data_IF_569300596278
#
_entry.id   IF_569300596278
#
_cell.length_a   1.000
_cell.length_b   1.000
_cell.length_c   1.000
_cell.angle_alpha   90.00
_cell.angle_beta   90.00
_cell.angle_gamma   90.00
#
_symmetry.space_group_name_H-M   'P 1'
#
loop_
_entity.id
_entity.type
_entity.pdbx_description
1 polymer ?
#
# COMPACT_ATOMS: atom_id res chain seq x y z
N UNK A 1 41.56 -13.91 46.14
CA UNK A 1 40.62 -12.76 46.43
C UNK A 1 40.78 -11.57 44.99
N UNK A 2 39.76 -11.59 44.22
CA UNK A 2 39.60 -10.47 43.44
C UNK A 2 40.21 -10.53 42.20
N UNK A 3 39.91 -10.12 41.15
CA UNK A 3 39.09 -9.82 40.41
C UNK A 3 38.09 -10.28 39.28
N UNK A 4 36.79 -11.41 39.37
CA UNK A 4 36.16 -11.56 37.74
C UNK A 4 35.78 -10.19 37.40
N UNK A 5 36.38 -10.16 36.44
CA UNK A 5 35.91 -9.02 35.16
C UNK A 5 34.90 -10.26 34.18
N UNK A 6 34.07 -10.39 34.48
CA UNK A 6 32.75 -11.09 33.72
C UNK A 6 33.19 -10.33 32.30
N UNK A 7 33.65 -10.79 31.25
CA UNK A 7 33.64 -10.20 30.11
C UNK A 7 31.83 -10.79 29.57
N UNK A 8 31.17 -9.89 29.00
CA UNK A 8 30.18 -9.87 28.26
C UNK A 8 29.67 -10.51 27.04
N UNK A 9 29.41 -11.27 27.35
CA UNK A 9 29.27 -12.82 26.45
C UNK A 9 27.81 -12.58 25.65
N UNK A 10 28.41 -11.40 24.51
CA UNK A 10 27.67 -10.92 23.12
C UNK A 10 27.75 -11.09 22.13
N UNK A 11 27.91 -12.58 21.68
CA UNK A 11 27.89 -12.82 20.46
C UNK A 11 27.03 -11.63 19.91
N UNK A 12 27.30 -10.90 19.10
CA UNK A 12 26.58 -10.26 18.03
C UNK A 12 26.20 -11.73 16.83
N UNK A 13 25.27 -12.16 17.25
CA UNK A 13 24.55 -13.74 16.19
C UNK A 13 24.28 -12.17 14.60
N UNK A 14 25.08 -12.51 13.88
CA UNK A 14 24.70 -11.82 12.42
C UNK A 14 23.24 -12.15 12.22
N UNK A 15 22.77 -11.34 11.33
CA UNK A 15 20.73 -11.61 11.33
C UNK A 15 20.71 -12.78 10.66
N UNK A 16 21.30 -13.38 9.68
CA UNK A 16 21.09 -14.62 9.02
C UNK A 16 21.59 -15.49 9.94
N UNK A 17 22.62 -15.79 11.28
CA UNK A 17 22.37 -16.53 11.93
C UNK A 17 21.15 -17.21 12.85
N UNK A 18 20.34 -15.35 12.95
CA UNK A 18 19.37 -15.41 13.78
C UNK A 18 18.41 -16.09 13.37
N UNK A 19 18.31 -15.59 11.76
CA UNK A 19 17.29 -16.23 10.88
C UNK A 19 17.56 -18.17 10.93
N UNK A 20 18.86 -18.47 11.05
CA UNK A 20 19.25 -19.62 10.79
C UNK A 20 18.72 -20.09 11.81
N UNK A 21 19.13 -19.83 13.23
CA UNK A 21 18.44 -20.36 14.49
C UNK A 21 16.88 -20.70 14.60
N UNK A 22 16.46 -19.36 13.99
CA UNK A 22 14.70 -19.83 14.13
C UNK A 22 14.32 -20.77 12.81
N UNK A 23 15.10 -20.71 12.13
CA UNK A 23 14.75 -22.30 10.62
C UNK A 23 14.99 -23.26 11.50
N UNK A 24 15.99 -23.53 12.56
CA UNK A 24 16.66 -25.15 12.90
C UNK A 24 15.39 -25.25 13.89
N UNK A 25 14.67 -24.36 14.43
CA UNK A 25 13.82 -24.53 15.75
C UNK A 25 12.11 -24.92 15.07
N UNK A 26 12.46 -25.39 14.00
CA UNK A 26 11.25 -25.39 12.76
C UNK A 26 10.85 -26.38 12.60
N UNK A 27 9.54 -27.05 11.53
CA UNK A 27 9.65 -28.45 10.74
C UNK A 27 10.47 -28.35 9.67
N UNK A 28 11.32 -27.19 9.18
CA UNK A 28 11.33 -26.66 7.79
C UNK A 28 13.26 -26.92 8.23
N UNK A 29 13.54 -27.32 8.92
CA UNK A 29 15.19 -26.81 9.42
C UNK A 29 15.68 -27.48 8.36
N UNK A 30 15.57 -28.79 7.36
CA UNK A 30 16.22 -29.16 6.44
C UNK A 30 15.86 -29.09 5.13
N UNK A 31 15.03 -27.91 4.91
CA UNK A 31 14.37 -27.09 3.51
C UNK A 31 15.55 -26.39 2.80
N UNK A 32 15.56 -26.73 1.47
CA UNK A 32 16.25 -25.42 0.47
C UNK A 32 16.11 -23.69 1.74
N UNK A 33 16.90 -23.19 1.13
CA UNK A 33 16.46 -21.85 1.38
C UNK A 33 16.58 -20.43 0.01
N UNK A 34 15.79 -20.29 -0.20
CA UNK A 34 15.76 -19.53 -1.62
C UNK A 34 15.79 -17.56 -1.27
N UNK A 35 16.28 -16.90 -1.38
CA UNK A 35 15.86 -15.67 -1.44
C UNK A 35 14.79 -15.00 -2.13
N UNK A 36 13.88 -14.34 -1.91
CA UNK A 36 12.73 -13.47 -2.88
C UNK A 36 13.26 -11.83 -3.23
N UNK A 37 13.03 -11.52 -4.48
CA UNK A 37 13.78 -10.73 -4.92
C UNK A 37 12.89 -9.58 -3.21
N UNK A 38 14.16 -8.13 -3.13
CA UNK A 38 13.58 -7.11 -1.88
C UNK A 38 13.25 -5.92 -2.84
N UNK A 39 11.58 -5.45 -2.49
CA UNK A 39 11.03 -4.54 -2.90
C UNK A 39 12.41 -3.22 -2.37
N UNK A 40 11.05 -2.49 -2.17
CA UNK A 40 10.96 -1.07 -0.88
C UNK A 40 11.33 -1.08 0.72
N UNK A 41 10.73 -1.86 1.20
CA UNK A 41 10.38 -2.16 2.24
C UNK A 41 11.60 -2.64 2.84
N UNK A 42 11.87 -2.94 4.35
CA UNK A 42 13.16 -3.57 4.74
C UNK A 42 13.03 -4.96 5.12
N UNK A 43 11.64 -5.25 5.09
CA UNK A 43 11.16 -6.44 4.81
C UNK A 43 12.29 -7.40 4.02
N UNK A 44 12.29 -8.69 4.51
CA UNK A 44 12.56 -10.26 3.36
C UNK A 44 11.86 -11.24 3.87
N UNK A 45 11.92 -11.51 2.35
CA UNK A 45 11.42 -12.70 2.35
C UNK A 45 12.25 -13.81 1.67
N UNK A 46 12.28 -15.38 2.11
CA UNK A 46 12.81 -16.25 2.20
C UNK A 46 11.70 -17.21 1.69
N UNK A 47 12.21 -18.45 0.60
CA UNK A 47 11.17 -19.06 0.15
C UNK A 47 12.14 -20.25 0.76
N UNK A 48 10.83 -21.44 1.79
CA UNK A 48 11.37 -22.94 2.29
C UNK A 48 10.77 -23.83 1.30
N UNK A 49 12.12 -24.52 0.82
CA UNK A 49 11.31 -25.58 -0.25
C UNK A 49 11.73 -26.56 0.16
N UNK A 50 10.41 -27.75 0.53
CA UNK A 50 11.09 -29.25 1.10
C UNK A 50 10.50 -29.98 -0.80
N UNK A 51 10.37 -31.22 -0.60
CA UNK A 51 9.95 -31.94 -1.86
C UNK A 51 8.32 -31.78 -2.74
N UNK A 52 7.60 -30.93 -2.00
CA UNK A 52 7.21 -30.80 -2.96
C UNK A 52 5.87 -29.78 -2.31
N UNK A 53 6.71 -29.15 -1.07
CA UNK A 53 5.70 -28.02 -0.08
C UNK A 53 6.68 -26.71 -0.27
N UNK A 54 5.85 -25.80 0.03
CA UNK A 54 6.91 -24.48 0.29
C UNK A 54 6.35 -23.39 1.10
N UNK A 55 7.01 -23.15 2.24
CA UNK A 55 6.62 -22.01 3.54
C UNK A 55 7.37 -20.69 3.01
N UNK A 56 6.84 -19.61 3.27
CA UNK A 56 7.54 -17.96 2.93
C UNK A 56 8.41 -17.84 4.50
N UNK A 57 9.50 -18.12 4.89
CA UNK A 57 10.21 -16.82 6.23
C UNK A 57 10.03 -16.14 5.28
N UNK A 58 9.62 -15.08 7.03
CA UNK A 58 9.40 -13.40 6.74
C UNK A 58 10.51 -12.80 7.18
N UNK A 59 11.61 -12.36 7.18
CA UNK A 59 12.40 -11.70 7.83
C UNK A 59 12.02 -9.78 8.34
N UNK A 60 11.27 -9.57 9.38
CA UNK A 60 10.94 -8.33 9.79
C UNK A 60 11.63 -7.29 10.77
N UNK A 61 13.04 -6.67 10.22
CA UNK A 61 13.41 -5.96 11.45
C UNK A 61 12.62 -5.29 12.96
N UNK A 62 12.81 -6.05 13.93
CA UNK A 62 11.84 -4.96 14.72
C UNK A 62 12.44 -3.46 14.93
N UNK A 63 13.22 -3.01 14.23
CA UNK A 63 13.91 -1.82 14.61
C UNK A 63 13.16 -0.61 13.46
N UNK A 64 12.22 -1.63 12.70
CA UNK A 64 11.91 -0.92 11.10
C UNK A 64 10.77 -1.22 10.78
N UNK A 65 10.45 -2.76 11.12
CA UNK A 65 9.15 -3.21 10.98
C UNK A 65 8.05 -3.50 11.69
N UNK A 66 6.79 -4.07 11.80
CA UNK A 66 6.35 -4.03 12.72
C UNK A 66 5.48 -5.29 12.57
N UNK A 67 6.07 -6.63 12.50
CA UNK A 67 5.41 -8.11 12.80
C UNK A 67 4.48 -8.12 13.61
N UNK A 68 4.24 -7.61 14.23
CA UNK A 68 2.68 -7.81 15.55
C UNK A 68 1.70 -7.25 15.00
N UNK A 69 1.67 -6.41 14.17
CA UNK A 69 0.54 -5.80 13.16
C UNK A 69 0.60 -6.78 12.52
N UNK A 70 1.02 -6.46 11.36
CA UNK A 70 1.07 -8.13 9.91
C UNK A 70 0.25 -9.36 10.72
N UNK A 71 0.53 -9.76 11.97
CA UNK A 71 0.01 -11.17 12.20
C UNK A 71 -1.64 -10.84 12.97
N UNK A 72 -1.59 -9.76 13.64
CA UNK A 72 -3.07 -9.10 14.16
C UNK A 72 -4.11 -9.16 12.48
N UNK A 73 -3.38 -8.30 11.84
CA UNK A 73 -4.21 -8.14 10.56
C UNK A 73 -4.37 -9.26 10.02
N UNK A 74 -3.78 -10.43 9.81
CA UNK A 74 -3.28 -11.46 8.96
C UNK A 74 -4.33 -12.27 9.49
N UNK A 75 -4.50 -12.79 10.74
CA UNK A 75 -5.56 -13.12 12.14
C UNK A 75 -7.12 -12.96 11.67
N UNK A 76 -7.20 -11.16 11.62
CA UNK A 76 -8.61 -10.81 11.26
C UNK A 76 -8.85 -10.74 10.09
N UNK A 77 -8.37 -11.15 9.14
CA UNK A 77 -8.76 -11.39 7.53
C UNK A 77 -9.38 -12.41 7.73
N UNK A 78 -8.35 -13.64 8.26
CA UNK A 78 -9.14 -15.22 7.89
C UNK A 78 -10.25 -15.18 8.73
N UNK A 79 -10.20 -14.39 10.22
CA UNK A 79 -11.37 -14.75 11.00
C UNK A 79 -12.88 -14.05 10.26
N UNK A 80 -12.66 -13.33 8.93
CA UNK A 80 -13.58 -12.53 8.03
C UNK A 80 -13.47 -13.67 7.25
N UNK A 81 -12.90 -14.78 6.85
CA UNK A 81 -12.82 -15.53 5.72
C UNK A 81 -12.71 -15.04 4.65
N UNK A 82 -11.36 -13.99 4.59
CA UNK A 82 -10.64 -13.38 3.74
C UNK A 82 -9.39 -14.20 3.13
N UNK A 83 -8.58 -14.28 2.84
CA UNK A 83 -6.88 -14.97 2.17
C UNK A 83 -6.01 -14.02 2.46
N UNK A 84 -5.79 -14.21 3.49
CA UNK A 84 -4.31 -13.70 3.91
C UNK A 84 -3.54 -15.26 4.88
N UNK A 85 -2.16 -14.87 4.49
CA UNK A 85 -1.21 -16.20 4.93
C UNK A 85 -1.56 -16.66 6.24
N UNK A 86 -1.62 -18.00 6.41
CA UNK A 86 -1.42 -18.73 7.80
C UNK A 86 0.04 -18.16 8.25
N UNK A 87 -0.39 -18.30 9.71
CA UNK A 87 0.98 -17.77 10.44
C UNK A 87 1.66 -19.24 10.86
N UNK A 88 2.51 -19.61 10.91
CA UNK A 88 2.69 -20.70 10.94
C UNK A 88 4.10 -21.28 11.92
N UNK A 89 4.72 -20.20 12.42
CA UNK A 89 5.46 -19.87 13.34
C UNK A 89 6.21 -18.58 13.48
N UNK A 90 5.86 -17.78 14.73
CA UNK A 90 7.16 -16.47 15.15
C UNK A 90 7.63 -16.55 16.00
N UNK A 91 8.22 -15.58 15.93
CA UNK A 91 9.31 -15.01 17.01
C UNK A 91 9.46 -13.24 16.72
N UNK A 92 8.64 -12.62 17.53
CA UNK A 92 8.28 -11.79 18.02
C UNK A 92 9.53 -10.23 18.03
N UNK A 93 10.39 -11.51 18.87
CA UNK A 93 11.62 -10.68 19.99
C UNK A 93 12.44 -10.40 18.76
N UNK A 94 12.54 -11.50 17.61
CA UNK A 94 13.84 -11.31 16.50
C UNK A 94 13.05 -10.94 15.72
N UNK A 95 11.69 -10.32 15.07
CA UNK A 95 10.94 -10.30 13.91
C UNK A 95 10.62 -11.25 13.12
N UNK A 96 10.94 -12.60 13.62
CA UNK A 96 10.81 -13.57 12.41
C UNK A 96 9.31 -14.47 12.00
N UNK A 97 8.52 -14.61 10.89
CA UNK A 97 7.69 -15.66 10.97
C UNK A 97 7.68 -16.58 9.90
N UNK A 98 6.83 -17.54 9.24
CA UNK A 98 6.83 -18.66 9.07
C UNK A 98 5.55 -18.46 8.38
N UNK A 99 5.42 -18.26 7.35
CA UNK A 99 3.95 -18.21 6.61
C UNK A 99 4.18 -19.13 6.26
N UNK A 100 2.72 -19.12 5.41
CA UNK A 100 1.93 -19.80 3.54
C UNK A 100 2.65 -19.35 3.32
N UNK A 101 3.24 -19.68 1.74
CA UNK A 101 3.39 -19.56 0.33
C UNK A 101 2.12 -19.66 -0.32
N UNK A 102 1.96 -18.67 -1.04
CA UNK A 102 0.97 -18.43 -1.91
C UNK A 102 1.50 -18.85 -3.69
N UNK A 103 2.54 -19.09 -3.50
CA UNK A 103 3.24 -19.57 -4.80
C UNK A 103 3.95 -18.31 -5.51
N UNK A 104 3.71 -18.27 -6.79
CA UNK A 104 3.94 -17.09 -7.97
C UNK A 104 2.67 -16.46 -8.62
N UNK A 105 1.28 -16.49 -8.29
CA UNK A 105 0.46 -16.44 -9.31
C UNK A 105 0.05 -14.57 -8.62
N UNK A 106 0.47 -13.41 -8.44
CA UNK A 106 0.24 -12.13 -8.12
C UNK A 106 -0.80 -11.93 -9.87
N UNK A 107 -1.92 -11.15 -9.22
CA UNK A 107 -2.93 -10.85 -10.56
C UNK A 107 -1.80 -9.98 -11.33
N UNK A 108 -0.88 -9.41 -11.30
CA UNK A 108 0.08 -8.68 -12.25
C UNK A 108 0.51 -10.02 -13.42
N UNK A 109 1.39 -10.74 -12.96
CA UNK A 109 1.85 -12.19 -14.12
C UNK A 109 0.95 -12.72 -14.55
N UNK A 110 -0.85 -12.71 -13.51
CA UNK A 110 -1.69 -13.17 -14.59
C UNK A 110 -2.29 -12.30 -16.28
N UNK A 111 -2.71 -11.03 -15.69
CA UNK A 111 -2.42 -10.00 -16.50
C UNK A 111 -2.11 -9.99 -17.74
N UNK A 112 -0.44 -10.21 -16.87
CA UNK A 112 0.59 -9.76 -18.26
C UNK A 112 1.13 -11.19 -19.17
N UNK A 113 0.08 -12.13 -18.40
CA UNK A 113 0.26 -13.38 -18.94
C UNK A 113 -1.13 -13.16 -20.34
N UNK A 114 -1.57 -12.67 -20.08
CA UNK A 114 -3.14 -12.17 -20.96
C UNK A 114 -4.20 -12.52 -20.32
N UNK A 115 -4.39 -13.18 -18.80
CA UNK A 115 -5.73 -13.66 -18.64
C UNK A 115 -6.86 -12.59 -18.66
N UNK A 116 -7.76 -12.70 -18.65
CA UNK A 116 -8.89 -11.85 -18.42
C UNK A 116 -9.20 -11.18 -17.46
N UNK A 117 -8.84 -9.85 -17.34
CA UNK A 117 -9.03 -8.38 -16.16
C UNK A 117 -10.35 -8.65 -15.72
N UNK A 118 -11.42 -8.80 -16.06
CA UNK A 118 -12.49 -8.41 -15.03
C UNK A 118 -12.97 -9.64 -14.19
N UNK A 119 -12.22 -10.98 -14.14
CA UNK A 119 -12.60 -11.86 -12.92
C UNK A 119 -12.05 -12.21 -12.27
N UNK A 120 -10.62 -11.22 -12.22
CA UNK A 120 -9.48 -11.29 -11.32
C UNK A 120 -9.77 -9.74 -10.18
N UNK A 121 -10.49 -8.71 -10.86
CA UNK A 121 -10.97 -7.41 -10.11
C UNK A 121 -12.21 -7.76 -9.69
N UNK A 122 -12.75 -8.57 -10.38
CA UNK A 122 -13.98 -8.85 -9.31
C UNK A 122 -14.30 -9.57 -8.22
N UNK A 123 -13.20 -10.74 -8.19
CA UNK A 123 -12.89 -10.98 -7.18
C UNK A 123 -12.32 -10.39 -5.97
N UNK A 124 -11.52 -9.63 -6.35
CA UNK A 124 -10.97 -8.53 -5.25
C UNK A 124 -11.96 -7.64 -5.22
N UNK A 125 -12.90 -7.24 -5.42
CA UNK A 125 -13.86 -6.37 -5.07
C UNK A 125 -15.02 -7.34 -4.45
N UNK A 126 -14.94 -8.44 -4.96
CA UNK A 126 -16.09 -9.55 -3.86
C UNK A 126 -15.09 -9.63 -2.54
N UNK A 127 -13.89 -9.68 -2.51
CA UNK A 127 -13.02 -9.70 -1.35
C UNK A 127 -13.38 -8.36 -0.14
N UNK A 128 -13.33 -7.15 -1.08
CA UNK A 128 -13.33 -5.95 -0.20
C UNK A 128 -14.76 -5.83 0.04
N UNK A 129 -15.62 -6.14 -0.53
CA UNK A 129 -17.24 -6.19 -0.14
C UNK A 129 -17.62 -7.32 1.00
N UNK A 130 -17.07 -8.29 1.26
CA UNK A 130 -17.32 -9.18 2.32
C UNK A 130 -16.06 -8.67 3.11
N UNK A 131 -14.65 -8.05 3.11
CA UNK A 131 -14.36 -7.50 4.52
C UNK A 131 -15.05 -6.31 5.23
N UNK A 132 -15.61 -5.57 4.22
CA UNK A 132 -16.58 -4.20 4.51
C UNK A 132 -17.84 -4.29 5.17
N UNK A 133 -18.49 -5.47 4.74
CA UNK A 133 -20.06 -6.24 5.61
C UNK A 133 -19.55 -6.88 6.77
N UNK A 134 -18.46 -7.72 7.05
CA UNK A 134 -18.07 -8.37 8.04
C UNK A 134 -17.64 -7.33 9.40
N UNK A 135 -16.71 -6.60 9.07
CA UNK A 135 -16.36 -5.54 9.92
C UNK A 135 -17.60 -4.72 10.52
N UNK A 136 -17.15 -4.82 12.56
CA UNK A 136 -17.90 -4.03 12.98
C UNK A 136 -16.71 -3.22 13.73
N UNK A 137 -17.48 -1.80 13.87
CA UNK A 137 -16.58 -0.66 14.92
C UNK A 137 -15.82 -1.49 16.88
N UNK A 138 -14.69 -1.30 16.52
CA UNK A 138 -14.16 -1.11 17.56
C UNK A 138 -13.44 -3.24 17.58
N UNK A 139 -14.21 -4.03 16.60
CA UNK A 139 -13.33 -5.19 16.53
C UNK A 139 -11.77 -4.96 16.84
N UNK A 140 -10.96 -4.56 15.64
CA UNK A 140 -10.11 -4.34 15.55
C UNK A 140 -9.44 -3.08 16.18
N UNK A 141 -8.33 -3.00 16.74
CA UNK A 141 -7.51 -2.27 16.86
C UNK A 141 -6.61 -1.37 15.97
N UNK A 142 -7.18 -0.75 15.48
CA UNK A 142 -6.14 0.38 14.44
C UNK A 142 -6.80 1.40 14.49
N UNK A 143 -5.10 2.26 14.16
CA UNK A 143 -5.36 4.12 13.63
C UNK A 143 -6.37 3.94 13.11
N UNK A 144 -7.16 4.98 13.09
CA UNK A 144 -8.34 5.89 12.73
C UNK A 144 -7.42 6.77 11.07
N UNK A 145 -7.42 6.55 10.16
CA UNK A 145 -7.34 7.56 9.30
C UNK A 145 -7.87 8.95 9.14
N UNK A 146 -7.33 9.72 10.26
CA UNK A 146 -7.66 11.20 10.19
C UNK A 146 -6.62 12.15 9.64
N UNK A 147 -6.66 13.44 9.94
CA UNK A 147 -5.65 14.42 9.45
C UNK A 147 -4.46 14.23 9.36
N UNK A 148 -4.00 14.58 10.53
CA UNK A 148 -2.30 14.00 10.60
C UNK A 148 -1.52 13.06 9.47
N UNK A 149 -2.71 11.79 8.91
CA UNK A 149 -1.55 10.81 7.81
C UNK A 149 -2.39 11.43 6.49
N UNK A 150 -3.47 11.67 6.80
CA UNK A 150 -3.44 12.73 4.92
C UNK A 150 -2.60 13.95 4.49
N UNK A 151 -2.70 15.06 5.19
CA UNK A 151 -1.80 16.14 5.72
C UNK A 151 -0.17 15.56 5.14
N UNK A 152 0.21 14.66 5.99
CA UNK A 152 1.90 14.04 5.93
C UNK A 152 1.79 13.77 4.44
N UNK A 153 0.82 12.83 4.09
CA UNK A 153 0.61 12.27 2.72
C UNK A 153 0.42 12.89 1.33
N UNK A 154 -0.55 14.41 1.73
CA UNK A 154 -0.52 15.05 0.42
C UNK A 154 0.92 16.19 0.52
N UNK A 155 1.76 16.26 1.56
CA UNK A 155 2.84 17.31 1.58
C UNK A 155 3.98 16.76 0.95
N UNK A 156 3.71 15.48 0.48
CA UNK A 156 4.44 14.69 -0.45
C UNK A 156 4.57 15.38 -1.99
N UNK A 157 3.39 15.93 -2.23
CA UNK A 157 2.96 16.23 -3.76
C UNK A 157 3.49 17.66 -3.79
N UNK A 158 3.58 18.69 -2.76
CA UNK A 158 4.01 19.98 -2.24
C UNK A 158 5.53 19.88 -2.16
N UNK A 159 6.07 19.15 -1.55
CA UNK A 159 7.18 18.85 -1.07
C UNK A 159 8.38 18.38 -1.94
N UNK A 160 7.69 17.00 -2.74
CA UNK A 160 8.83 16.46 -3.69
C UNK A 160 8.42 16.43 -4.94
N UNK A 161 7.43 17.05 -5.63
CA UNK A 161 6.63 16.75 -7.09
C UNK A 161 7.10 17.95 -7.34
N UNK A 162 5.73 19.40 -6.87
CA UNK A 162 6.01 20.80 -7.18
C UNK A 162 8.14 21.68 -7.06
N UNK A 163 8.39 21.13 -6.59
CA UNK A 163 10.14 21.73 -6.43
C UNK A 163 10.77 20.76 -7.51
N UNK A 164 10.63 19.74 -8.06
CA UNK A 164 10.72 18.71 -9.05
C UNK A 164 9.79 19.60 -10.44
N UNK A 165 9.04 19.65 -10.78
CA UNK A 165 8.73 20.76 -11.11
C UNK A 165 9.33 21.97 -11.67
N UNK A 166 9.42 23.24 -10.27
CA UNK A 166 9.41 24.44 -10.57
C UNK A 166 11.06 24.73 -10.73
N UNK A 167 11.92 23.73 -10.22
CA UNK A 167 13.17 23.81 -10.26
C UNK A 167 13.53 24.74 -8.64
N UNK A 168 12.25 24.95 -7.91
CA UNK A 168 12.60 25.45 -6.73
C UNK A 168 11.76 25.15 -5.54
N UNK A 169 11.65 25.39 -4.18
CA UNK A 169 10.78 25.21 -3.62
C UNK A 169 9.56 26.18 -3.75
N UNK A 170 8.19 25.70 -3.22
CA UNK A 170 7.24 26.02 -3.08
C UNK A 170 7.34 26.86 -2.10
N UNK A 171 6.67 28.08 -1.91
CA UNK A 171 6.34 28.90 -1.11
C UNK A 171 5.38 28.76 0.42
N UNK A 172 5.96 28.85 1.61
CA UNK A 172 4.68 28.58 2.66
C UNK A 172 3.78 28.60 2.54
N UNK A 173 3.09 29.67 2.17
CA UNK A 173 2.00 30.27 2.29
C UNK A 173 1.21 29.20 0.76
N UNK A 174 2.03 29.14 -0.16
CA UNK A 174 1.27 28.29 -1.08
C UNK A 174 1.17 26.65 -0.57
N UNK A 175 2.19 26.42 -0.21
CA UNK A 175 2.22 24.94 0.88
C UNK A 175 0.89 24.97 1.27
N UNK A 176 0.88 26.05 2.28
CA UNK A 176 0.11 25.76 3.51
C UNK A 176 -1.64 25.66 2.81
N UNK A 177 -2.06 26.56 1.90
CA UNK A 177 -2.88 26.71 0.95
C UNK A 177 -3.34 25.10 0.51
N UNK A 178 -2.22 24.57 0.04
CA UNK A 178 -2.74 23.29 -0.57
C UNK A 178 -2.83 22.32 0.56
N UNK A 179 -2.31 22.31 1.61
CA UNK A 179 -2.43 21.36 2.80
C UNK A 179 -4.05 21.35 3.13
N UNK A 180 -4.44 23.04 3.52
CA UNK A 180 -5.74 23.18 3.97
C UNK A 180 -6.73 22.46 3.10
N UNK A 181 -6.92 22.82 1.63
CA UNK A 181 -7.74 22.46 0.62
C UNK A 181 -7.92 20.75 0.45
N UNK A 182 -6.97 20.38 0.88
CA UNK A 182 -6.88 18.66 0.90
C UNK A 182 -7.25 18.32 2.20
N UNK A 183 -7.34 19.12 3.73
CA UNK A 183 -8.18 18.63 4.70
C UNK A 183 -9.33 18.87 4.65
N UNK A 184 -9.53 20.26 4.17
CA UNK A 184 -11.00 20.19 3.79
C UNK A 184 -11.95 19.15 3.02
N UNK A 185 -11.17 18.63 1.90
CA UNK A 185 -11.68 17.72 0.98
C UNK A 185 -12.00 16.50 1.73
N UNK A 186 -11.02 16.10 2.29
CA UNK A 186 -11.08 14.82 3.30
C UNK A 186 -11.87 14.97 4.25
N UNK A 187 -12.23 15.78 5.12
CA UNK A 187 -13.06 16.17 6.42
C UNK A 187 -14.57 16.31 5.79
N UNK A 188 -14.66 16.23 4.27
CA UNK A 188 -16.44 15.79 3.84
C UNK A 188 -16.07 14.25 3.38
N UNK A 189 -15.66 13.74 3.72
CA UNK A 189 -15.42 12.36 3.24
C UNK A 189 -16.36 11.66 4.63
N UNK A 190 -17.20 10.71 4.12
CA UNK A 190 -17.56 9.50 4.65
C UNK A 190 -17.28 8.95 5.93
N UNK A 191 -17.64 9.59 7.37
CA UNK A 191 -16.85 8.84 8.49
C UNK A 191 -18.08 7.79 9.47
N UNK A 192 -19.15 8.00 8.64
CA UNK A 192 -20.07 6.69 9.34
C UNK A 192 -19.83 5.80 9.06
N UNK A 193 -19.90 5.35 7.82
CA UNK A 193 -18.95 3.60 7.34
C UNK A 193 -18.16 3.41 6.83
N UNK A 194 -16.89 3.63 7.76
CA UNK A 194 -15.61 3.14 8.12
C UNK A 194 -15.38 1.70 8.09
N UNK A 195 -14.64 1.86 7.77
CA UNK A 195 -13.95 0.07 7.61
C UNK A 195 -12.56 -0.21 7.97
N UNK A 196 -12.04 -1.63 8.15
CA UNK A 196 -10.60 -1.74 7.85
C UNK A 196 -10.00 -1.40 5.92
N UNK A 197 -9.00 -0.76 6.23
CA UNK A 197 -8.74 0.17 5.27
C UNK A 197 -7.27 -0.75 4.94
N UNK A 198 -6.84 -1.60 3.87
CA UNK A 198 -5.48 -2.14 3.50
C UNK A 198 -4.81 -1.52 2.84
N UNK A 199 -4.87 -0.14 2.10
CA UNK A 199 -4.21 0.99 1.70
C UNK A 199 -3.62 0.65 0.49
N UNK A 200 -2.67 -0.58 0.50
CA UNK A 200 -1.69 -1.45 -0.35
C UNK A 200 -2.62 -2.40 -1.03
N UNK A 201 -3.79 -2.20 -1.33
CA UNK A 201 -4.39 -3.04 -2.25
C UNK A 201 -4.84 -2.61 -3.63
N UNK A 202 -4.14 -3.40 -4.61
CA UNK A 202 -3.38 -3.34 -5.67
C UNK A 202 -3.14 -4.59 -6.42
N UNK A 203 -3.04 -4.70 -7.80
CA UNK A 203 -2.71 -5.96 -8.37
C UNK A 203 -1.57 -6.69 -7.65
N UNK A 204 -0.25 -6.03 -7.89
CA UNK A 204 1.08 -6.53 -7.07
C UNK A 204 0.94 -7.12 -5.83
N UNK A 205 -0.05 -6.57 -5.10
CA UNK A 205 -0.53 -6.95 -3.73
C UNK A 205 -1.41 -8.29 -3.60
N UNK A 206 -2.04 -8.69 -4.69
CA UNK A 206 -3.29 -9.76 -4.70
C UNK A 206 -2.57 -11.21 -5.55
N UNK A 207 -2.98 -11.93 -4.81
CA UNK A 207 -2.54 -13.26 -5.61
C UNK A 207 -3.62 -14.26 -6.56
N UNK A 208 -4.02 -15.44 -7.00
CA UNK A 208 -4.99 -16.06 -7.08
C UNK A 208 -4.32 -17.04 -6.64
N UNK A 209 -4.93 -17.64 -5.40
CA UNK A 209 -4.26 -18.84 -4.54
C UNK A 209 -5.08 -20.55 -5.39
N UNK A 210 -4.11 -21.20 -5.33
CA UNK A 210 -4.91 -22.50 -6.32
C UNK A 210 -5.47 -23.37 -5.26
N UNK A 211 -6.75 -23.97 -5.68
CA UNK A 211 -7.49 -25.00 -4.62
C UNK A 211 -7.87 -24.43 -3.42
N UNK A 212 -8.56 -22.86 -3.42
CA UNK A 212 -9.18 -22.34 -3.06
C UNK A 212 -10.21 -22.19 -3.60
N UNK A 213 -11.84 -21.83 -2.70
CA UNK A 213 -12.81 -21.11 -3.56
C UNK A 213 -13.46 -20.10 -3.18
N UNK A 214 -14.28 -19.31 -4.19
CA UNK A 214 -14.51 -17.71 -3.75
C UNK A 214 -13.70 -17.09 -3.47
N UNK A 215 -14.44 -15.81 -2.68
CA UNK A 215 -13.52 -15.26 -2.39
C UNK A 215 -11.97 -15.42 -1.32
N UNK A 216 -11.84 -16.67 -1.08
CA UNK A 216 -10.56 -17.01 -0.20
C UNK A 216 -9.62 -17.60 -1.40
N UNK A 217 -9.86 -17.67 -3.09
CA UNK A 217 -8.84 -17.45 -3.75
C UNK A 217 -8.26 -16.42 -4.41
N UNK A 218 -9.04 -14.88 -3.71
CA UNK A 218 -8.43 -13.97 -3.48
C UNK A 218 -6.87 -14.13 -2.12
N UNK A 219 -5.89 -14.02 -2.96
CA UNK A 219 -4.72 -14.00 -1.81
C UNK A 219 -4.36 -12.52 -1.23
N UNK A 220 -4.47 -12.52 -0.05
CA UNK A 220 -4.09 -10.66 -0.16
C UNK A 220 -2.86 -10.50 1.10
N UNK A 221 -2.02 -9.88 0.41
CA UNK A 221 -0.22 -9.54 1.09
C UNK A 221 -0.60 -8.22 1.59
N UNK A 222 0.84 -7.87 2.14
CA UNK A 222 0.81 -6.32 2.33
C UNK A 222 0.00 -5.57 2.91
N UNK A 223 -0.56 -6.06 4.15
CA UNK A 223 -1.49 -5.09 5.11
C UNK A 223 -1.22 -4.50 6.34
N UNK A 224 0.11 -4.72 6.66
CA UNK A 224 0.58 -4.21 7.88
C UNK A 224 0.46 -2.91 8.26
N UNK A 225 -0.04 -2.26 7.51
CA UNK A 225 -0.12 -0.51 7.72
C UNK A 225 -1.75 -0.35 7.51
N UNK A 226 -2.65 -1.28 7.12
CA UNK A 226 -4.25 -0.86 7.64
C UNK A 226 -4.57 -0.35 8.99
N UNK A 227 -5.48 0.66 8.04
CA UNK A 227 -6.02 2.05 9.10
C UNK A 227 -7.84 1.25 9.08
N UNK A 228 -8.39 2.46 10.34
CA UNK A 228 -9.85 2.86 9.83
C UNK A 228 -10.05 3.77 9.30
N UNK A 229 -10.91 3.67 8.00
CA UNK A 229 -11.23 4.50 7.49
C UNK A 229 -12.30 4.01 6.32
N UNK A 230 -12.31 5.73 5.06
CA UNK A 230 -13.42 5.16 4.25
C UNK A 230 -12.92 4.03 3.30
N UNK A 231 -14.47 3.37 3.27
CA UNK A 231 -14.87 2.18 2.09
C UNK A 231 -14.19 2.41 0.63
N UNK A 232 -14.42 3.25 0.14
CA UNK A 232 -13.79 3.88 -0.78
C UNK A 232 -12.23 3.77 -1.38
N UNK A 233 -11.33 3.79 -0.67
CA UNK A 233 -10.01 3.86 -0.37
C UNK A 233 -9.52 2.90 -1.23
N UNK A 234 -9.27 1.47 -0.72
CA UNK A 234 -9.23 0.25 -1.25
C UNK A 234 -9.88 0.19 -2.66
N UNK A 235 -10.78 0.61 -2.89
CA UNK A 235 -11.68 0.73 -4.08
C UNK A 235 -11.09 1.43 -4.74
N UNK A 236 -10.54 2.86 -4.66
CA UNK A 236 -9.68 3.83 -5.92
C UNK A 236 -8.36 2.91 -6.26
N UNK A 237 -7.57 2.28 -4.89
CA UNK A 237 -6.16 1.81 -5.01
C UNK A 237 -6.50 0.67 -6.02
N UNK A 238 -7.41 0.07 -6.18
CA UNK A 238 -7.24 -0.84 -7.37
C UNK A 238 -7.62 -0.72 -8.53
N UNK A 239 -8.76 -0.05 -8.79
CA UNK A 239 -9.14 0.69 -9.76
C UNK A 239 -8.30 2.01 -10.53
N UNK A 240 -7.87 2.89 -9.68
CA UNK A 240 -6.79 3.81 -10.41
C UNK A 240 -5.38 3.47 -9.98
N UNK A 241 -5.40 1.81 -10.21
CA UNK A 241 -3.56 1.48 -9.80
C UNK A 241 -2.50 2.00 -10.78
N UNK A 242 -1.69 2.89 -9.96
CA UNK A 242 -0.49 3.54 -10.52
C UNK A 242 0.44 2.31 -11.36
N UNK A 243 0.00 1.61 -11.73
CA UNK A 243 0.80 0.66 -12.31
C UNK A 243 -0.01 -0.03 -13.49
N UNK A 244 -1.08 0.15 -13.46
CA UNK A 244 -1.86 -0.33 -14.62
C UNK A 244 -3.04 0.14 -14.76
N UNK A 245 -3.18 0.40 -16.13
CA UNK A 245 -4.67 1.04 -16.65
C UNK A 245 -5.72 0.33 -16.39
N UNK A 246 -6.78 0.62 -16.32
CA UNK A 246 -8.36 -0.12 -15.67
C UNK A 246 -9.08 0.02 -16.63
N UNK A 247 -9.63 0.14 -17.31
CA UNK A 247 -10.97 0.27 -18.57
C UNK A 247 -12.13 1.05 -18.10
N UNK A 248 -12.39 1.75 -17.89
CA UNK A 248 -13.51 2.84 -17.60
C UNK A 248 -14.84 1.80 -17.27
N UNK A 249 -15.34 1.29 -18.58
CA UNK A 249 -16.34 0.84 -18.13
C UNK A 249 -16.48 -0.53 -17.29
N UNK A 250 -14.83 -0.80 -17.23
CA UNK A 250 -14.85 -2.04 -16.88
C UNK A 250 -15.36 -1.43 -14.71
N UNK A 251 -14.24 0.01 -14.51
CA UNK A 251 -14.24 0.24 -13.49
C UNK A 251 -15.59 0.47 -12.42
N UNK A 252 -16.79 1.38 -13.85
CA UNK A 252 -18.39 1.66 -13.90
C UNK A 252 -18.52 0.60 -13.20
N UNK A 253 -18.84 -0.56 -14.13
CA UNK A 253 -19.09 -1.80 -13.67
C UNK A 253 -19.08 -2.34 -12.00
N UNK A 254 -17.68 -2.44 -11.46
CA UNK A 254 -16.93 -2.85 -10.33
C UNK A 254 -17.57 -2.01 -9.46
N UNK A 255 -17.54 -0.82 -9.63
CA UNK A 255 -18.12 0.42 -8.62
C UNK A 255 -19.62 -0.13 -8.34
N UNK A 256 -20.68 -0.15 -9.53
CA UNK A 256 -21.67 -0.10 -9.52
C UNK A 256 -22.14 -1.66 -8.72
N UNK A 257 -21.22 -2.53 -9.10
CA UNK A 257 -21.53 -4.38 -8.13
C UNK A 257 -21.08 -3.90 -6.70
N UNK A 258 -19.83 -3.10 -6.45
CA UNK A 258 -19.66 -3.00 -4.83
C UNK A 258 -21.08 -2.13 -4.58
N UNK A 259 -21.21 -0.85 -5.12
CA UNK A 259 -22.51 0.03 -4.53
C UNK A 259 -23.85 -1.22 -4.15
N UNK A 260 -23.98 -2.18 -5.35
CA UNK A 260 -25.53 -2.94 -5.14
C UNK A 260 -25.26 -3.91 -3.81
N UNK A 261 -24.32 -4.47 -3.02
CA UNK A 261 -23.69 -5.00 -2.01
C UNK A 261 -23.92 -3.76 -0.57
N UNK A 262 -23.61 -2.63 -0.95
CA UNK A 262 -23.46 -1.34 0.23
C UNK A 262 -24.87 -0.69 0.61
N UNK A 263 -25.88 -1.23 0.35
CA UNK A 263 -27.13 -0.31 0.09
C UNK A 263 -27.40 0.95 0.99
N UNK A 264 -26.56 0.69 2.55
CA UNK A 264 -26.43 1.69 3.37
C UNK A 264 -25.59 3.46 3.21
N UNK A 265 -24.96 2.86 1.81
CA UNK A 265 -23.74 3.70 1.02
C UNK A 265 -24.93 4.89 0.74
N UNK A 266 -24.91 6.10 0.54
CA UNK A 266 -25.41 7.08 -0.41
C UNK A 266 -24.70 6.61 -1.68
N UNK A 267 -25.02 6.40 -2.80
CA UNK A 267 -23.92 6.17 -3.98
C UNK A 267 -23.23 8.06 -4.62
N UNK A 268 -23.91 8.67 -4.13
CA UNK A 268 -23.65 9.87 -4.66
C UNK A 268 -22.91 10.77 -3.82
N UNK A 269 -22.72 10.44 -2.52
CA UNK A 269 -21.45 10.75 -1.60
C UNK A 269 -20.54 9.55 -2.15
N UNK A 270 -20.33 8.67 -1.83
CA UNK A 270 -19.84 7.51 -2.25
C UNK A 270 -18.46 8.02 -3.50
N UNK A 271 -19.16 8.64 -4.66
CA UNK A 271 -18.52 8.85 -5.92
C UNK A 271 -17.81 10.28 -5.67
N UNK A 272 -18.34 11.28 -4.21
CA UNK A 272 -17.24 12.10 -4.27
C UNK A 272 -16.55 11.88 -3.52
N UNK A 273 -16.49 11.14 -2.49
CA UNK A 273 -15.28 10.38 -1.62
C UNK A 273 -14.24 9.22 -2.73
N UNK A 274 -14.81 8.70 -3.52
CA UNK A 274 -14.06 7.82 -4.37
C UNK A 274 -13.04 9.37 -4.94
N UNK A 275 -13.83 10.48 -5.45
CA UNK A 275 -12.82 11.23 -6.45
C UNK A 275 -12.17 11.99 -5.41
N UNK A 276 -12.47 12.09 -4.23
CA UNK A 276 -11.25 13.03 -3.35
C UNK A 276 -10.54 11.98 -2.93
N UNK A 277 -10.76 10.71 -2.38
CA UNK A 277 -9.35 9.83 -2.40
C UNK A 277 -8.57 9.76 -3.25
N UNK A 278 -9.31 9.82 -4.19
CA UNK A 278 -8.64 9.24 -5.94
C UNK A 278 -7.47 10.40 -5.91
N UNK A 279 -7.58 11.62 -5.96
CA UNK A 279 -7.18 13.00 -5.66
C UNK A 279 -6.09 12.77 -4.87
N UNK A 280 -6.21 12.53 -3.95
CA UNK A 280 -5.17 12.69 -2.60
C UNK A 280 -4.62 11.43 -2.71
N UNK A 281 -4.74 10.48 -3.42
CA UNK A 281 -3.89 9.18 -3.08
C UNK A 281 -2.78 9.21 -4.71
N UNK A 282 -3.57 10.04 -5.37
CA UNK A 282 -2.80 9.84 -6.96
C UNK A 282 -1.37 11.18 -6.31
N UNK A 283 -2.00 12.60 -5.51
CA UNK A 283 -0.95 13.26 -5.63
C UNK A 283 0.02 12.48 -4.43
N UNK A 284 -0.13 12.07 -3.31
CA UNK A 284 1.18 10.82 -2.50
C UNK A 284 1.50 10.37 -3.60
N UNK A 285 1.52 9.51 -4.47
CA UNK A 285 1.87 8.37 -5.25
C UNK A 285 2.97 9.38 -6.54
N UNK A 286 2.21 10.65 -6.74
CA UNK A 286 3.23 11.46 -7.36
C UNK A 286 4.68 11.73 -6.90
N UNK A 287 4.11 12.68 -5.52
CA UNK A 287 5.19 13.27 -4.51
C UNK A 287 6.09 11.58 -4.04
N UNK A 288 5.60 10.50 -4.04
CA UNK A 288 6.28 9.24 -3.47
C UNK A 288 7.21 8.83 -4.76
N UNK A 289 6.98 8.85 -5.65
CA UNK A 289 7.36 8.28 -7.17
C UNK A 289 8.47 9.60 -7.31
N UNK A 290 8.77 10.54 -7.14
CA UNK A 290 9.84 11.57 -7.06
C UNK A 290 10.72 11.38 -6.41
N UNK A 291 10.00 11.11 -4.78
CA UNK A 291 11.35 11.11 -3.64
C UNK A 291 11.66 10.01 -3.98
N UNK A 292 11.34 8.66 -3.99
CA UNK A 292 11.84 7.14 -4.18
C UNK A 292 13.01 7.53 -5.45
N UNK A 293 13.33 8.43 -6.51
CA UNK A 293 14.03 8.44 -7.36
C UNK A 293 15.42 9.48 -6.74
N UNK A 294 14.77 10.74 -6.21
CA UNK A 294 15.86 11.54 -6.00
C UNK A 294 16.35 10.94 -4.12
N UNK A 295 15.81 10.54 -3.56
CA UNK A 295 16.70 10.31 -1.84
C UNK A 295 17.06 8.84 -1.86
N UNK A 296 16.02 7.27 -2.40
CA UNK A 296 16.31 5.94 -2.71
C UNK A 296 16.79 5.58 -3.82
N UNK A 297 17.26 6.40 -4.74
CA UNK A 297 17.91 6.15 -6.34
C UNK A 297 16.65 5.07 -6.82
N UNK A 298 15.85 5.48 -6.70
CA UNK A 298 14.72 4.05 -7.30
C UNK A 298 13.93 4.85 -8.66
N UNK A 299 15.24 5.36 -9.85
CA UNK A 299 14.38 5.99 -10.71
C UNK A 299 13.40 5.14 -11.88
N UNK A 300 13.47 3.93 -11.74
CA UNK A 300 12.46 3.20 -12.37
C UNK A 300 10.44 3.14 -12.13
N UNK A 301 10.66 3.82 -10.87
CA UNK A 301 9.03 4.49 -10.47
C UNK A 301 8.39 5.72 -11.25
N UNK A 302 9.70 6.04 -11.95
CA UNK A 302 8.95 6.96 -12.98
C UNK A 302 8.75 6.37 -13.80
N UNK A 303 8.84 5.95 -14.30
CA UNK A 303 8.01 5.29 -15.33
C UNK A 303 6.23 5.00 -15.53
N UNK A 304 6.30 4.52 -14.31
CA UNK A 304 4.50 5.08 -13.65
C UNK A 304 3.74 6.38 -13.91
N UNK A 305 4.58 7.41 -13.56
CA UNK A 305 4.71 8.84 -13.34
C UNK A 305 3.50 9.37 -14.35
N UNK A 306 3.69 8.90 -15.49
CA UNK A 306 2.64 9.48 -16.42
C UNK A 306 1.56 8.92 -16.47
N UNK A 307 1.04 8.03 -16.11
CA UNK A 307 0.04 7.16 -15.70
C UNK A 307 -0.67 8.09 -14.81
N UNK A 308 0.01 8.18 -13.11
CA UNK A 308 -0.67 8.50 -11.95
C UNK A 308 -0.38 10.12 -12.84
N UNK A 309 -0.11 10.45 -13.03
CA UNK A 309 -0.42 12.23 -13.66
C UNK A 309 -1.30 12.50 -14.66
N UNK A 310 -1.82 11.18 -15.48
CA UNK A 310 -3.37 11.27 -15.67
C UNK A 310 -4.35 10.92 -15.09
N UNK A 311 -4.55 10.31 -14.34
CA UNK A 311 -5.14 9.60 -13.20
C UNK A 311 -5.86 10.92 -12.42
N UNK A 312 -4.66 11.73 -12.07
CA UNK A 312 -5.13 13.25 -11.06
C UNK A 312 -5.02 14.05 -11.69
N UNK A 313 -4.47 14.07 -12.51
CA UNK A 313 -5.35 15.58 -13.70
C UNK A 313 -6.92 15.37 -14.21
N UNK A 314 -7.38 13.82 -13.91
CA UNK A 314 -9.28 13.33 -14.10
C UNK A 314 -9.79 13.75 -13.17
N UNK A 315 -8.88 13.19 -11.57
CA UNK A 315 -9.39 13.95 -10.37
C UNK A 315 -10.37 15.48 -10.63
N UNK A 316 -8.81 16.02 -10.67
CA UNK A 316 -9.27 17.56 -10.71
C UNK A 316 -10.43 18.23 -11.65
N UNK A 317 -11.03 17.06 -12.73
CA UNK A 317 -11.74 17.92 -13.92
C UNK A 317 -13.51 17.60 -12.46
N UNK A 318 -13.24 16.84 -11.70
CA UNK A 318 -14.37 16.23 -11.03
C UNK A 318 -15.13 17.95 -10.18
N UNK A 319 -16.35 18.33 -9.61
CA UNK A 319 -16.55 19.53 -9.30
C UNK A 319 -16.49 19.41 -7.59
N UNK A 320 -16.02 18.59 -6.91
CA UNK A 320 -15.46 18.83 -6.07
C UNK A 320 -14.55 19.25 -5.46
N UNK A 321 -13.34 18.68 -6.38
CA UNK A 321 -12.08 19.02 -6.35
C UNK A 321 -11.43 20.74 -6.72
N UNK A 322 -13.11 21.52 -7.43
CA UNK A 322 -13.03 23.14 -7.97
C UNK A 322 -11.73 23.97 -7.37
N UNK A 323 -11.55 23.90 -5.83
CA UNK A 323 -10.39 24.41 -5.14
C UNK A 323 -9.02 24.11 -5.52
N UNK A 324 -9.30 22.56 -5.42
CA UNK A 324 -7.35 22.15 -5.65
C UNK A 324 -7.16 22.18 -7.07
N UNK A 325 -7.98 22.45 -8.22
CA UNK A 325 -8.04 22.89 -9.43
C UNK A 325 -7.70 24.19 -9.56
N UNK A 326 -8.10 24.97 -8.87
CA UNK A 326 -7.95 26.40 -8.99
C UNK A 326 -6.73 26.77 -8.56
N UNK A 327 -5.89 26.20 -7.10
CA UNK A 327 -5.06 26.14 -6.50
C UNK A 327 -3.39 25.76 -7.71
N UNK A 328 -4.20 24.26 -8.59
CA UNK A 328 -3.40 23.74 -9.39
C UNK A 328 -2.85 24.71 -10.77
N UNK A 329 -4.09 25.38 -10.89
CA UNK A 329 -3.70 26.34 -12.36
C UNK A 329 -3.00 27.92 -11.83
N UNK A 330 -2.97 28.32 -11.06
CA UNK A 330 -2.39 29.30 -10.42
C UNK A 330 -0.35 29.00 -9.34
N UNK A 331 -0.30 27.90 -9.25
CA UNK A 331 1.21 27.23 -8.83
C UNK A 331 1.64 26.54 -9.51
N UNK A 332 0.92 25.50 -10.58
CA UNK A 332 1.73 24.65 -11.47
C UNK A 332 1.54 25.15 -12.72
N UNK A 333 2.78 25.23 -13.62
CA UNK A 333 3.27 25.46 -14.91
C UNK A 333 2.98 24.35 -15.56
N UNK A 334 1.62 24.74 -16.06
CA UNK A 334 1.13 23.85 -17.50
C UNK A 334 -0.05 23.01 -17.30
N UNK A 335 -0.10 21.81 -17.18
CA UNK A 335 -0.91 20.59 -17.26
C UNK A 335 -0.10 19.55 -16.43
N UNK A 336 -0.64 19.26 -15.12
CA UNK A 336 -0.14 18.25 -14.53
C UNK A 336 -0.08 16.85 -15.16
N UNK A 337 -0.14 16.59 -16.38
CA UNK A 337 0.14 15.41 -16.82
C UNK A 337 0.84 16.05 -18.24
N UNK A 338 1.82 16.69 -18.09
CA UNK A 338 2.61 17.08 -18.60
C UNK A 338 3.90 16.18 -18.30
N UNK A 339 4.62 15.52 -19.03
CA UNK A 339 5.92 14.78 -18.60
C UNK A 339 7.01 15.82 -17.80
N UNK A 340 6.94 15.25 -17.00
CA UNK A 340 8.04 15.77 -15.68
C UNK A 340 9.68 15.36 -16.04
N UNK A 341 10.29 16.83 -15.74
CA UNK A 341 11.56 16.68 -16.44
C UNK A 341 12.42 17.45 -15.52
N UNK A 342 13.35 16.46 -14.28
CA UNK A 342 14.21 17.48 -13.42
C UNK A 342 15.43 16.64 -13.75
N UNK A 343 16.33 17.33 -13.07
CA UNK A 343 18.02 17.26 -12.87
C UNK A 343 17.50 16.28 -11.55
N UNK A 344 17.53 15.32 -10.95
CA UNK A 344 17.98 14.58 -9.30
C UNK A 344 18.95 15.44 -8.83
N UNK A 345 19.91 15.46 -9.02
CA UNK A 345 21.44 15.38 -8.21
C UNK A 345 20.94 17.21 -7.49
N UNK A 346 20.64 18.09 -8.16
CA UNK A 346 19.78 19.48 -8.46
C UNK A 346 19.05 19.15 -6.91
N UNK A 347 18.08 18.42 -7.63
CA UNK A 347 16.51 18.58 -6.61
C UNK A 347 16.88 17.41 -5.54
N UNK A 348 18.05 16.63 -5.21
CA UNK A 348 18.47 16.46 -4.05
C UNK A 348 19.02 17.86 -3.46
N UNK A 349 20.27 18.28 -3.75
CA UNK A 349 20.91 19.24 -3.47
C UNK A 349 19.82 20.03 -2.79
N UNK A 350 18.87 20.99 -3.23
CA UNK A 350 17.39 21.57 -3.03
C UNK A 350 16.72 21.07 -1.94
N UNK A 351 16.36 19.91 -1.44
CA UNK A 351 15.47 19.26 -0.84
C UNK A 351 15.81 18.40 0.32
N UNK A 352 17.28 17.91 0.33
CA UNK A 352 17.92 17.43 1.04
C UNK A 352 18.91 17.87 2.15
N UNK A 353 19.17 18.13 3.39
CA UNK A 353 20.29 18.86 3.79
C UNK A 353 21.79 18.01 3.63
#
# INVERSE_FOLDING_TARGET
MEDLKERPNTVLNSRDQQRNAFIDQSPWANWSIEALQADASFRRYFRLAGENETVLLMDAPPATEDLAAFICIAEYLRAKGLRSPRILQKDLDHGFAIIEDFGHSTYTKLLDKGHAAEPLYTLAIDSLIALHQGYAVGEIDLPHYHDGFYDDEAALFVDWYMPARLGRRLSEEARREFLDIFSSLVHGVDQKHECVVLRDYHVDNLMLVDGAEGINSCGQLDFQDALIGSRAYDIVSLLEDARRDVCPEMTARLLARFLACQPEIDGEQFKRDYEVLGAHRHAKVIGIFVRLCVRDNKAHYLNYLPHVQGLFARSLEHESLAPLRAWMEQHHPGRVDEPLVFDADKLKELLLP
#
